data_IF_289499432901
#
_entry.id   IF_289499432901
#
_cell.length_a   1.000
_cell.length_b   1.000
_cell.length_c   1.000
_cell.angle_alpha   90.00
_cell.angle_beta   90.00
_cell.angle_gamma   90.00
#
_symmetry.space_group_name_H-M   'P 1'
#
loop_
_entity.id
_entity.type
_entity.pdbx_description
1 polymer ?
#
# COMPACT_ATOMS: atom_id res chain seq x y z
N UNK A 1 19.67 4.72 -3.98
CA UNK A 1 17.97 4.46 -4.26
C UNK A 1 17.62 4.28 -5.79
N UNK A 2 17.45 3.26 -6.39
CA UNK A 2 17.22 2.95 -7.97
C UNK A 2 15.88 3.74 -7.54
N UNK A 3 15.85 4.40 -8.90
CA UNK A 3 14.28 5.46 -9.33
C UNK A 3 13.60 4.15 -9.24
N UNK A 4 13.00 3.32 -9.22
CA UNK A 4 12.56 2.19 -9.13
C UNK A 4 11.48 2.11 -7.82
N UNK A 5 12.56 2.37 -7.04
CA UNK A 5 12.17 1.89 -5.42
C UNK A 5 11.67 3.60 -4.89
N UNK A 6 11.91 4.48 -5.53
CA UNK A 6 11.69 5.75 -5.05
C UNK A 6 9.86 5.65 -5.82
N UNK A 7 9.65 5.29 -6.97
CA UNK A 7 8.48 5.02 -7.19
C UNK A 7 7.58 4.33 -6.62
N UNK A 8 7.87 3.06 -6.33
CA UNK A 8 7.32 2.33 -5.67
C UNK A 8 7.22 2.74 -3.79
N UNK A 9 7.86 3.39 -3.52
CA UNK A 9 7.42 3.76 -1.92
C UNK A 9 6.47 4.99 -2.49
N UNK A 10 6.43 6.11 -3.55
CA UNK A 10 5.47 7.22 -3.64
C UNK A 10 3.98 6.16 -4.18
N UNK A 11 4.04 5.32 -5.22
CA UNK A 11 3.25 4.36 -5.17
C UNK A 11 1.99 4.07 -3.74
N UNK A 12 2.82 3.33 -2.75
CA UNK A 12 2.71 2.57 -1.38
C UNK A 12 2.17 3.66 -0.64
N UNK A 13 2.84 4.76 -0.57
CA UNK A 13 2.01 6.07 0.40
C UNK A 13 1.42 6.82 -0.19
N UNK A 14 0.50 6.60 -1.56
CA UNK A 14 -0.33 7.81 -2.22
C UNK A 14 -1.71 6.43 -1.74
N UNK A 15 -1.37 4.74 -2.29
CA UNK A 15 -2.28 4.10 -2.41
C UNK A 15 -2.79 4.02 -0.61
N UNK A 16 -1.60 4.24 0.99
CA UNK A 16 -1.96 4.42 1.88
C UNK A 16 -3.01 5.51 1.98
N UNK A 17 -2.98 6.74 1.47
CA UNK A 17 -3.76 7.87 1.84
C UNK A 17 -4.56 7.86 1.19
N UNK A 18 -4.64 7.22 0.16
CA UNK A 18 -6.09 7.04 -0.38
C UNK A 18 -7.08 6.06 0.48
N UNK A 19 -6.50 4.90 0.83
CA UNK A 19 -7.16 4.17 1.88
C UNK A 19 -7.36 4.93 3.03
N UNK A 20 -7.28 5.86 4.05
CA UNK A 20 -7.08 6.46 4.87
C UNK A 20 -8.26 7.54 4.27
N UNK A 21 -8.45 8.00 3.45
CA UNK A 21 -9.53 8.83 2.70
C UNK A 21 -10.81 8.53 2.86
N UNK A 22 -10.63 7.11 2.06
CA UNK A 22 -11.83 6.40 1.33
C UNK A 22 -12.32 5.82 3.04
N UNK A 23 -11.46 5.12 4.02
CA UNK A 23 -11.85 5.03 5.66
C UNK A 23 -12.86 5.88 5.73
N UNK A 24 -12.26 6.91 6.22
CA UNK A 24 -13.11 8.34 6.17
C UNK A 24 -13.90 9.00 5.88
N UNK A 25 -14.27 8.29 4.68
CA UNK A 25 -15.51 8.80 3.89
C UNK A 25 -16.41 7.27 3.93
N UNK A 26 -16.32 6.74 5.02
CA UNK A 26 -16.80 5.51 5.16
C UNK A 26 -16.78 4.40 2.84
N UNK A 27 -16.36 4.31 2.25
CA UNK A 27 -16.27 4.13 1.07
C UNK A 27 -15.58 2.91 0.98
N UNK A 28 -16.48 1.44 1.08
CA UNK A 28 -15.96 0.38 1.76
C UNK A 28 -15.48 -0.59 0.22
N UNK A 29 -16.12 -0.33 -0.67
CA UNK A 29 -15.38 -0.66 -2.02
C UNK A 29 -13.86 0.07 -2.83
N UNK A 30 -13.96 1.47 -2.20
CA UNK A 30 -12.85 1.98 -2.65
C UNK A 30 -11.62 1.22 -1.78
N UNK A 31 -11.99 0.74 -0.30
CA UNK A 31 -10.93 0.47 0.74
C UNK A 31 -10.30 -0.82 0.20
N UNK A 32 -11.11 -1.58 -0.15
CA UNK A 32 -11.41 -2.73 -0.88
C UNK A 32 -10.30 -2.98 -1.95
N UNK A 33 -10.14 -2.00 -2.97
CA UNK A 33 -9.57 -1.58 -3.83
C UNK A 33 -8.13 -0.96 -3.79
N UNK A 34 -8.02 0.16 -2.52
CA UNK A 34 -6.90 0.12 -1.94
C UNK A 34 -6.19 -0.87 -1.54
N UNK A 35 -6.69 -1.65 -1.21
CA UNK A 35 -5.81 -2.73 -0.20
C UNK A 35 -5.50 -3.71 -0.91
N UNK A 36 -5.62 -3.89 -1.70
CA UNK A 36 -5.20 -4.81 -2.82
C UNK A 36 -4.39 -4.31 -3.64
N UNK A 37 -4.05 -3.07 -3.70
CA UNK A 37 -3.60 -2.19 -4.65
C UNK A 37 -1.93 -1.98 -3.54
N UNK A 38 -2.05 -1.62 -2.50
CA UNK A 38 -1.00 -2.11 -1.45
C UNK A 38 -0.48 -3.33 -1.69
N UNK A 39 -1.27 -4.40 -1.45
CA UNK A 39 -0.86 -5.83 -1.15
C UNK A 39 0.13 -6.30 -2.70
N UNK A 40 -0.63 -5.76 -3.77
CA UNK A 40 0.51 -6.09 -5.36
C UNK A 40 1.69 -5.43 -5.30
N UNK A 41 1.49 -3.97 -4.73
CA UNK A 41 2.65 -3.10 -4.28
C UNK A 41 4.14 -3.92 -3.63
N UNK A 42 3.50 -4.37 -2.18
CA UNK A 42 4.07 -5.12 -1.89
C UNK A 42 4.53 -6.35 -2.08
N UNK A 43 4.06 -7.18 -2.93
CA UNK A 43 4.61 -8.27 -3.24
C UNK A 43 5.85 -8.48 -4.25
N UNK A 44 5.22 -7.15 -5.02
CA UNK A 44 6.18 -6.61 -6.05
C UNK A 44 7.54 -6.10 -5.86
N UNK A 45 7.24 -5.31 -4.40
CA UNK A 45 9.18 -5.06 -3.43
C UNK A 45 9.74 -6.10 -2.77
N UNK A 46 8.41 -7.11 -2.20
CA UNK A 46 9.65 -8.16 -1.28
C UNK A 46 10.15 -9.24 -3.08
N UNK A 47 9.71 -9.06 -4.11
CA UNK A 47 10.21 -9.79 -5.31
C UNK A 47 11.56 -9.05 -5.92
N UNK A 48 11.35 -7.54 -5.51
CA UNK A 48 12.94 -7.01 -5.50
C UNK A 48 13.91 -6.91 -4.82
N UNK A 49 13.65 -8.00 -3.54
CA UNK A 49 14.71 -7.77 -2.34
C UNK A 49 14.22 -6.47 -1.04
N UNK A 50 13.01 -6.36 -1.65
CA UNK A 50 12.41 -4.90 -0.33
C UNK A 50 11.43 -5.53 0.55
N UNK A 51 12.05 -5.53 1.79
CA UNK A 51 11.19 -6.52 2.77
C UNK A 51 10.34 -4.69 3.09
N UNK A 52 8.91 -4.82 3.25
CA UNK A 52 8.45 -3.71 3.21
C UNK A 52 7.43 -4.42 4.71
N UNK A 53 8.30 -5.22 5.12
CA UNK A 53 7.42 -5.29 6.68
C UNK A 53 7.31 -4.89 7.71
N UNK A 54 7.67 -3.53 8.05
CA UNK A 54 7.83 -2.61 8.97
C UNK A 54 6.98 -1.66 8.90
N UNK A 55 5.90 -1.84 8.68
CA UNK A 55 4.63 -0.68 8.66
C UNK A 55 3.66 -0.79 7.83
N UNK A 56 3.75 -1.37 6.61
CA UNK A 56 2.38 -1.41 5.63
C UNK A 56 1.06 -3.13 6.29
N UNK A 57 1.91 -3.97 6.65
CA UNK A 57 1.24 -4.96 7.42
C UNK A 57 -0.05 -4.96 8.34
N UNK A 58 0.52 -3.92 9.08
CA UNK A 58 -0.13 -3.45 10.22
C UNK A 58 -1.63 -2.86 9.84
N UNK A 59 -1.96 -2.13 8.55
CA UNK A 59 -2.70 -1.78 7.66
C UNK A 59 -3.52 -2.38 7.14
N UNK A 60 -3.16 -3.20 6.80
CA UNK A 60 -3.85 -4.92 5.91
C UNK A 60 -4.73 -5.42 6.84
N UNK A 61 -4.08 -5.55 8.04
CA UNK A 61 -4.70 -6.64 9.28
C UNK A 61 -5.94 -5.64 10.20
N UNK A 62 -5.82 -4.39 9.83
CA UNK A 62 -6.96 -3.62 10.20
C UNK A 62 -8.36 -3.22 9.58
N UNK A 63 -8.65 -4.00 8.52
CA UNK A 63 -9.74 -3.98 7.48
C UNK A 63 -10.85 -5.32 8.52
#
# INVERSE_FOLDING_TARGET
>A
MTEFMTTLHLRIHDAVAALKSARARGDEDLCLVQAGEIEDLVEIAARHGVDIDCGYGALAHAA
#
